data_IF_798288611140
#
_entry.id   IF_798288611140
#
_cell.length_a   1.000
_cell.length_b   1.000
_cell.length_c   1.000
_cell.angle_alpha   90.00
_cell.angle_beta   90.00
_cell.angle_gamma   90.00
#
_symmetry.space_group_name_H-M   'P 1'
#
loop_
_entity.id
_entity.type
_entity.pdbx_description
1 polymer ?
#
# COMPACT_ATOMS: atom_id res chain seq x y z
N UNK A 1 6.19 4.92 16.73
CA UNK A 1 5.89 3.94 15.00
C UNK A 1 5.45 4.36 14.18
N UNK A 2 5.95 3.85 12.75
CA UNK A 2 5.22 4.11 11.65
C UNK A 2 4.29 3.10 11.01
N UNK A 3 3.15 3.77 10.05
CA UNK A 3 2.00 2.69 9.75
C UNK A 3 2.50 1.67 9.07
N UNK A 4 3.74 1.81 8.80
CA UNK A 4 3.96 0.41 7.45
C UNK A 4 4.74 -0.44 8.73
N UNK A 5 5.53 0.44 9.78
CA UNK A 5 6.00 -0.70 11.09
C UNK A 5 5.16 -1.39 11.54
N UNK A 6 3.66 -0.62 11.58
CA UNK A 6 2.91 -1.07 12.37
C UNK A 6 1.94 -2.10 11.67
N UNK A 7 2.12 -2.07 10.42
CA UNK A 7 0.88 -2.49 9.60
C UNK A 7 2.16 -4.14 9.02
N UNK A 8 3.23 -4.11 9.31
CA UNK A 8 4.29 -5.41 9.13
C UNK A 8 4.38 -6.20 10.30
N UNK A 9 4.41 -5.46 11.22
CA UNK A 9 4.34 -6.48 12.77
C UNK A 9 2.70 -7.02 12.80
N UNK A 10 1.50 -6.49 12.66
CA UNK A 10 0.18 -6.64 12.52
C UNK A 10 -0.07 -8.25 11.92
N UNK A 11 0.92 -8.21 10.61
CA UNK A 11 0.96 -8.91 9.63
C UNK A 11 1.74 -10.46 10.10
N UNK A 12 3.03 -9.98 10.68
CA UNK A 12 3.75 -10.98 11.03
C UNK A 12 3.61 -11.72 12.09
N UNK A 13 2.66 -11.46 13.26
CA UNK A 13 1.83 -12.20 14.42
C UNK A 13 0.77 -13.54 13.52
N UNK A 14 0.14 -13.24 12.22
CA UNK A 14 -0.68 -14.73 11.98
C UNK A 14 -0.64 -14.95 10.55
N UNK A 15 0.28 -13.75 9.42
CA UNK A 15 0.91 -14.01 8.28
C UNK A 15 2.45 -14.11 8.20
N UNK A 16 3.19 -15.00 8.66
CA UNK A 16 4.81 -14.61 8.60
C UNK A 16 5.11 -14.54 7.08
N UNK A 17 4.29 -15.34 5.74
CA UNK A 17 4.60 -15.05 4.32
C UNK A 17 3.66 -13.95 3.67
N UNK A 18 3.94 -12.91 3.09
CA UNK A 18 3.35 -12.07 2.79
C UNK A 18 2.92 -12.69 1.29
N UNK A 19 3.54 -13.68 0.86
CA UNK A 19 2.47 -14.37 -0.57
C UNK A 19 0.96 -14.67 -0.09
N UNK A 20 1.00 -15.73 1.01
CA UNK A 20 -0.16 -15.82 2.00
C UNK A 20 -1.20 -14.88 1.77
N UNK A 21 -0.79 -14.40 2.70
CA UNK A 21 -1.80 -12.73 2.31
C UNK A 21 -1.88 -12.23 1.52
N UNK A 22 -1.28 -12.22 0.43
CA UNK A 22 -1.95 -11.45 -0.67
C UNK A 22 -2.26 -12.03 -1.19
N UNK A 23 -2.18 -13.15 -1.67
CA UNK A 23 -3.61 -13.72 -2.30
C UNK A 23 -4.96 -14.40 -1.34
N UNK A 24 -5.02 -14.71 -0.38
CA UNK A 24 -6.20 -14.08 0.67
C UNK A 24 -7.05 -12.71 0.33
N UNK A 25 -6.31 -11.53 0.14
CA UNK A 25 -6.24 -10.45 0.27
C UNK A 25 -6.72 -9.85 -1.26
N UNK A 26 -6.94 -11.02 -2.21
CA UNK A 26 -6.61 -10.56 -4.23
C UNK A 26 -5.97 -9.62 -4.47
N UNK A 27 -4.23 -8.73 -3.45
CA UNK A 27 -3.48 -8.18 -3.92
C UNK A 27 -2.38 -8.69 -4.87
N UNK A 28 -1.75 -7.54 -5.35
CA UNK A 28 -0.28 -7.77 -5.88
C UNK A 28 1.07 -7.95 -4.83
N UNK A 29 1.61 -9.22 -4.63
CA UNK A 29 2.70 -9.08 -3.60
C UNK A 29 3.40 -8.09 -3.83
N UNK A 30 3.90 -7.39 -5.03
CA UNK A 30 4.95 -6.71 -4.95
C UNK A 30 4.42 -5.39 -4.41
N UNK A 31 2.81 -5.45 -4.55
CA UNK A 31 2.12 -4.07 -4.10
C UNK A 31 2.06 -3.71 -2.58
N UNK A 32 1.87 -4.89 -2.19
CA UNK A 32 1.83 -5.03 -0.61
C UNK A 32 3.37 -5.10 0.05
N UNK A 33 3.95 -5.45 -0.69
CA UNK A 33 5.44 -5.62 -0.01
C UNK A 33 6.09 -3.72 -0.10
N UNK A 34 5.81 -3.01 -1.03
CA UNK A 34 6.16 -1.61 -1.03
C UNK A 34 5.38 -1.11 -0.21
N UNK A 35 4.30 -0.83 0.06
CA UNK A 35 3.04 -0.85 1.13
C UNK A 35 3.84 -0.78 2.34
N UNK A 36 4.18 -2.35 2.70
CA UNK A 36 4.82 -2.51 4.03
C UNK A 36 6.36 -2.22 4.36
N UNK A 37 7.23 -1.42 3.52
CA UNK A 37 8.26 -0.90 2.93
C UNK A 37 7.79 0.69 3.52
N UNK A 38 6.39 0.74 3.38
CA UNK A 38 6.34 3.05 3.66
C UNK A 38 6.75 3.54 2.39
N UNK A 39 6.90 2.81 1.15
CA UNK A 39 7.23 3.41 -0.11
C UNK A 39 6.11 3.98 -0.64
N UNK A 40 4.58 3.14 -0.65
CA UNK A 40 3.76 3.42 -1.13
C UNK A 40 2.45 3.98 0.06
N UNK A 41 2.07 4.63 0.20
CA UNK A 41 0.73 5.25 0.78
C UNK A 41 0.33 4.29 1.59
N UNK A 42 -0.77 4.11 2.16
CA UNK A 42 -1.45 3.59 2.95
C UNK A 42 -2.82 3.04 1.94
N UNK A 43 -3.42 1.98 1.80
CA UNK A 43 -4.27 1.40 0.37
C UNK A 43 -5.79 1.77 1.52
N UNK A 44 -6.52 1.98 0.74
CA UNK A 44 -8.14 1.97 0.61
C UNK A 44 -8.45 1.79 2.07
N UNK A 45 -9.47 2.27 2.47
CA UNK A 45 -9.90 1.94 3.99
C UNK A 45 -10.80 0.82 3.80
N UNK A 46 -11.13 -0.03 2.66
CA UNK A 46 -12.01 -1.05 2.45
C UNK A 46 -10.81 -2.33 2.70
N UNK A 47 -9.44 -2.10 1.84
CA UNK A 47 -8.52 -2.86 1.76
C UNK A 47 -7.97 -3.02 3.53
N UNK A 48 -7.58 -2.24 4.12
CA UNK A 48 -7.72 -2.35 4.94
C UNK A 48 -8.43 -3.01 6.26
N UNK A 49 -9.66 -2.25 6.49
CA UNK A 49 -10.52 -3.63 7.00
C UNK A 49 -10.20 -4.98 6.71
N UNK A 50 -10.67 -5.57 5.39
CA UNK A 50 -10.46 -6.89 5.09
C UNK A 50 -9.03 -7.61 5.79
N UNK A 51 -7.53 -6.68 5.52
CA UNK A 51 -6.49 -7.25 5.95
C UNK A 51 -6.82 -7.24 7.88
N UNK A 52 -7.41 -6.37 8.48
CA UNK A 52 -7.70 -6.19 10.04
C UNK A 52 -8.50 -7.40 10.56
N UNK A 53 -9.52 -8.07 9.57
CA UNK A 53 -9.86 -9.07 9.36
C UNK A 53 -9.20 -10.34 9.47
N UNK A 54 -8.60 -10.55 8.51
CA UNK A 54 -7.46 -11.38 8.13
C UNK A 54 -6.65 -11.68 9.60
N UNK A 55 -5.93 -10.75 10.15
CA UNK A 55 -5.53 -10.83 10.99
C UNK A 55 -5.94 -10.95 12.37
N UNK A 56 -6.62 -10.99 12.38
CA UNK A 56 -7.85 -11.15 13.59
C UNK A 56 -7.20 -9.88 14.62
N UNK A 57 -7.40 -8.82 13.96
CA UNK A 57 -7.08 -7.48 15.01
C UNK A 57 -8.18 -7.17 15.87
N UNK A 58 -7.60 -6.67 17.00
CA UNK A 58 -8.55 -6.33 18.04
C UNK A 58 -9.19 -4.50 17.38
N UNK A 59 -9.84 -4.38 18.31
CA UNK A 59 -10.47 -2.94 17.81
C UNK A 59 -9.70 -1.83 17.90
N UNK A 60 -8.69 -1.76 19.42
CA UNK A 60 -7.67 -1.32 19.48
C UNK A 60 -6.63 -0.77 18.65
N UNK A 61 -6.51 -2.19 17.86
CA UNK A 61 -5.14 -2.65 16.85
C UNK A 61 -5.51 -1.93 15.13
N UNK A 62 -6.90 -2.37 15.18
CA UNK A 62 -7.56 -1.26 14.23
C UNK A 62 -7.47 -0.04 14.50
N UNK A 63 -8.17 1.02 15.15
CA UNK A 63 -8.30 2.34 15.43
C UNK A 63 -6.63 2.89 15.45
N UNK A 64 -5.87 1.99 16.18
CA UNK A 64 -4.18 2.35 16.08
C UNK A 64 -3.55 2.53 14.44
N UNK A 65 -4.09 1.65 13.70
CA UNK A 65 -3.36 1.21 12.45
C UNK A 65 -4.36 1.93 11.39
N UNK A 66 -5.53 2.83 12.02
CA UNK A 66 -6.29 3.85 11.02
C UNK A 66 -5.84 5.71 11.38
N UNK A 67 -5.70 5.72 12.56
CA UNK A 67 -4.97 7.00 13.44
C UNK A 67 -3.51 6.99 12.68
N UNK A 68 -2.59 6.46 12.53
CA UNK A 68 -1.03 5.73 11.82
C UNK A 68 -1.05 5.98 10.56
N UNK A 69 -2.17 5.68 9.63
CA UNK A 69 -2.55 5.36 7.70
C UNK A 69 -2.80 6.86 7.92
N UNK A 70 -3.76 7.85 8.90
CA UNK A 70 -4.18 9.42 8.32
C UNK A 70 -2.75 10.00 8.35
N UNK A 71 -2.02 9.38 9.49
CA UNK A 71 -0.52 10.56 9.55
C UNK A 71 0.37 9.62 9.17
N UNK A 72 -0.12 8.94 7.88
CA UNK A 72 1.48 8.52 7.06
C UNK A 72 2.36 9.49 6.64
N UNK A 73 3.87 9.05 6.93
CA UNK A 73 4.57 10.02 6.44
C UNK A 73 5.52 8.56 5.44
N UNK A 74 5.71 9.14 4.48
CA UNK A 74 6.42 8.19 3.33
C UNK A 74 8.20 7.66 3.83
N UNK A 75 8.30 6.31 3.53
CA UNK A 75 9.44 5.76 4.57
C UNK A 75 10.74 7.03 4.03
N UNK A 76 12.16 6.54 4.65
CA UNK A 76 13.51 7.84 4.24
C UNK A 76 13.98 6.63 2.97
N UNK A 77 13.10 5.70 2.17
CA UNK A 77 13.51 5.02 1.27
C UNK A 77 12.74 5.23 -0.09
N UNK A 78 11.84 6.51 0.11
CA UNK A 78 10.68 6.88 -1.03
C UNK A 78 11.53 7.79 -1.98
N UNK A 79 11.38 7.32 -3.05
CA UNK A 79 11.83 8.10 -3.84
C UNK A 79 13.66 8.31 -4.32
N UNK A 80 14.00 7.35 -3.75
CA UNK A 80 15.58 6.68 -3.80
C UNK A 80 15.80 6.18 -5.60
N UNK A 81 16.53 6.23 -6.55
CA UNK A 81 16.80 5.92 -7.65
C UNK A 81 16.16 4.73 -7.91
N UNK A 82 15.96 3.67 -7.10
CA UNK A 82 15.44 2.44 -7.24
C UNK A 82 13.90 2.14 -6.85
N UNK A 83 13.08 3.26 -5.95
CA UNK A 83 11.92 3.03 -5.25
C UNK A 83 11.11 4.03 -5.94
N UNK A 84 11.00 4.28 -6.93
CA UNK A 84 9.90 5.62 -7.46
C UNK A 84 8.50 5.21 -6.85
N UNK A 85 7.82 5.84 -6.45
CA UNK A 85 6.28 5.63 -5.87
C UNK A 85 5.34 4.94 -7.36
N UNK A 86 5.87 5.29 -8.90
CA UNK A 86 5.60 4.41 -9.76
C UNK A 86 6.91 4.53 -10.71
N UNK A 87 7.28 3.38 -11.07
CA UNK A 87 8.23 3.64 -12.40
C UNK A 87 6.93 3.40 -13.13
N UNK A 88 6.90 4.70 -13.49
CA UNK A 88 5.72 5.47 -14.77
C UNK A 88 6.96 4.84 -16.15
N UNK A 89 7.83 4.88 -15.63
CA UNK A 89 9.05 4.64 -16.95
C UNK A 89 9.61 3.73 -17.35
N UNK A 90 10.18 2.61 -16.42
CA UNK A 90 10.06 1.18 -16.96
C UNK A 90 9.19 0.67 -17.87
N UNK A 91 7.39 0.36 -17.42
CA UNK A 91 6.20 -0.14 -17.63
C UNK A 91 6.37 0.49 -18.65
N UNK A 92 6.49 2.08 -19.19
CA UNK A 92 6.34 2.28 -20.78
C UNK A 92 7.08 1.74 -21.67
N UNK A 93 8.06 1.00 -21.49
CA UNK A 93 9.31 0.62 -22.56
C UNK A 93 8.13 -0.91 -22.49
N UNK A 94 7.26 -1.58 -22.21
CA UNK A 94 6.43 -3.01 -22.06
C UNK A 94 5.01 -2.90 -22.64
N UNK A 95 4.58 -1.25 -22.68
CA UNK A 95 3.40 -1.57 -22.85
C UNK A 95 3.05 -0.09 -23.75
N UNK A 96 2.11 -0.43 -24.85
CA UNK A 96 2.22 0.57 -25.78
C UNK A 96 1.29 1.91 -24.50
N UNK A 97 1.52 3.10 -25.35
CA UNK A 97 1.15 4.20 -24.52
C UNK A 97 -0.31 4.26 -23.90
N UNK A 98 -0.86 4.33 -24.79
CA UNK A 98 -2.60 4.05 -24.23
C UNK A 98 -3.25 2.63 -23.27
N UNK A 99 -2.27 1.58 -23.18
CA UNK A 99 -2.26 0.67 -22.10
C UNK A 99 -1.88 0.77 -21.07
N UNK A 100 -0.21 1.72 -21.33
CA UNK A 100 -0.56 1.96 -19.99
C UNK A 100 -0.39 3.27 -19.51
N UNK A 101 -1.38 3.86 -19.98
CA UNK A 101 -2.29 5.15 -19.63
C UNK A 101 -3.21 4.34 -18.67
N UNK A 102 -4.40 3.76 -19.15
CA UNK A 102 -5.49 2.69 -18.47
C UNK A 102 -4.99 1.90 -17.27
N UNK A 103 -3.50 1.33 -17.48
CA UNK A 103 -3.16 0.50 -16.49
C UNK A 103 -2.65 1.64 -15.67
N UNK A 104 -2.13 2.95 -15.76
CA UNK A 104 -1.74 4.29 -14.72
C UNK A 104 -2.96 4.71 -14.04
N UNK A 105 -3.54 4.90 -14.98
CA UNK A 105 -5.05 5.51 -14.22
C UNK A 105 -5.59 4.25 -13.52
N UNK A 106 -6.00 3.02 -13.73
CA UNK A 106 -6.21 2.09 -12.73
C UNK A 106 -5.29 2.14 -12.10
N UNK A 107 -4.37 1.66 -11.79
CA UNK A 107 -2.87 1.70 -10.61
C UNK A 107 -3.09 3.15 -9.66
N UNK A 108 -3.22 4.34 -10.75
CA UNK A 108 -3.52 5.49 -9.46
C UNK A 108 -5.00 5.30 -8.35
N UNK A 109 -6.26 4.59 -9.70
CA UNK A 109 -7.18 4.64 -9.17
C UNK A 109 -7.50 3.77 -7.80
N UNK A 110 -6.63 2.15 -7.90
CA UNK A 110 -6.36 1.61 -6.56
C UNK A 110 -5.71 2.00 -5.39
N UNK A 111 -4.32 2.28 -6.12
CA UNK A 111 -3.29 3.32 -4.78
C UNK A 111 -4.20 4.66 -4.51
N UNK A 112 -4.94 5.16 -4.65
CA UNK A 112 -5.23 6.73 -4.00
C UNK A 112 -6.03 6.05 -3.07
N UNK A 113 -5.86 6.80 -1.92
CA UNK A 113 -6.25 7.12 -0.77
C UNK A 113 -7.35 7.92 -0.64
N UNK A 114 -8.30 7.16 0.23
CA UNK A 114 -9.68 7.53 0.49
C UNK A 114 -9.89 9.03 1.10
N UNK A 115 -9.08 9.60 1.42
CA UNK A 115 -8.61 10.82 1.95
C UNK A 115 -7.84 11.74 0.93
N UNK A 116 -7.92 13.12 1.12
CA UNK A 116 -6.98 14.17 0.79
C UNK A 116 -5.24 14.10 1.61
N UNK A 117 -4.63 13.64 0.49
CA UNK A 117 -2.99 13.88 0.48
C UNK A 117 -2.06 14.46 -0.18
N UNK A 118 -0.76 15.74 0.44
CA UNK A 118 -0.69 16.06 -0.32
C UNK A 118 0.36 15.51 -2.11
N UNK A 119 0.52 14.27 -1.68
CA UNK A 119 1.29 13.58 -2.62
C UNK A 119 0.36 13.23 -3.76
N UNK A 120 -0.85 13.37 -3.32
CA UNK A 120 -2.02 12.77 -4.53
C UNK A 120 -3.19 13.37 -4.72
N UNK A 121 -3.12 14.84 -4.74
CA UNK A 121 -3.98 15.64 -4.94
C UNK A 121 -5.63 15.80 -5.02
N UNK A 122 -6.18 16.12 -3.62
CA UNK A 122 -7.44 16.84 -4.37
C UNK A 122 -7.69 18.21 -3.95
#
# INVERSE_FOLDING_TARGET
MNFHEYLKELRARKFPDTNKLSKLLKVNRNMWQKIESGINPPPRKSLLVDFCRLVLCREYEKNQLFALARRWKPSKLTNTTTHVITPAVELMKHYRPEEYRRWYDAAIEVNTPDYEHKYWGR
#
